data_IF_722186342933
#
_entry.id   IF_722186342933
#
_cell.length_a   1.000
_cell.length_b   1.000
_cell.length_c   1.000
_cell.angle_alpha   90.00
_cell.angle_beta   90.00
_cell.angle_gamma   90.00
#
_symmetry.space_group_name_H-M   'P 1'
#
loop_
_entity.id
_entity.type
_entity.pdbx_description
1 polymer ?
#
# COMPACT_ATOMS: atom_id res chain seq x y z
N UNK A 1 -2.27 7.98 4.77
CA UNK A 1 -3.53 8.17 5.39
C UNK A 1 -3.68 7.44 6.19
N UNK A 2 -3.06 8.45 7.63
CA UNK A 2 -3.00 8.55 9.16
C UNK A 2 -3.93 7.27 9.91
N UNK A 3 -3.88 6.51 10.48
CA UNK A 3 -4.76 5.79 11.61
C UNK A 3 -5.97 4.36 10.21
N UNK A 4 -5.21 4.61 9.18
CA UNK A 4 -5.93 3.89 8.88
C UNK A 4 -5.29 1.92 8.59
N UNK A 5 -6.36 1.28 8.68
CA UNK A 5 -5.23 -0.38 8.50
C UNK A 5 -5.10 -0.51 6.42
N UNK A 6 -4.02 -1.25 6.32
CA UNK A 6 -3.60 -1.62 5.47
C UNK A 6 -4.72 -2.14 4.28
N UNK A 7 -5.60 -1.90 4.71
CA UNK A 7 -6.66 -2.86 3.60
C UNK A 7 -7.71 -1.44 2.88
N UNK A 8 -7.22 -0.29 3.56
CA UNK A 8 -7.68 0.46 2.80
C UNK A 8 -6.89 0.67 1.42
N UNK A 9 -5.44 0.13 0.88
CA UNK A 9 -5.11 -0.06 -0.25
C UNK A 9 -5.19 -1.48 -1.10
N UNK A 10 -6.24 -2.42 -0.09
CA UNK A 10 -6.87 -3.42 -1.03
C UNK A 10 -7.80 -3.02 -2.33
N UNK A 11 -7.02 -2.64 -3.57
CA UNK A 11 -7.98 -2.69 -4.39
C UNK A 11 -9.20 -3.33 -4.49
N UNK A 12 -9.79 -4.86 -4.02
CA UNK A 12 -10.77 -5.51 -4.54
C UNK A 12 -11.59 -5.33 -2.82
N UNK A 13 -10.99 -5.26 -1.92
CA UNK A 13 -11.85 -5.07 -0.99
C UNK A 13 -12.21 -3.64 -0.04
N UNK A 14 -11.28 -2.53 -0.61
CA UNK A 14 -11.39 -1.05 0.30
C UNK A 14 -12.71 -0.73 0.38
N UNK A 15 -13.49 -0.51 -0.48
CA UNK A 15 -14.84 -0.51 -0.12
C UNK A 15 -15.73 -0.90 1.02
N UNK A 16 -15.27 -1.84 1.26
CA UNK A 16 -16.03 -2.51 2.11
C UNK A 16 -15.30 -2.31 3.84
N UNK A 17 -13.85 -1.89 3.64
CA UNK A 17 -12.96 -1.46 4.56
C UNK A 17 -13.62 0.20 5.31
N UNK A 18 -13.97 0.62 4.22
CA UNK A 18 -14.41 2.26 3.81
C UNK A 18 -15.84 2.31 4.87
N UNK A 19 -16.81 1.43 4.51
CA UNK A 19 -17.76 1.27 4.33
C UNK A 19 -18.23 1.20 6.41
N UNK A 20 -17.31 0.33 6.63
CA UNK A 20 -17.37 -0.03 8.27
C UNK A 20 -16.54 0.39 9.39
N UNK A 21 -15.61 1.92 8.37
CA UNK A 21 -15.01 2.80 9.14
C UNK A 21 -15.57 4.07 9.45
N UNK A 22 -14.70 4.38 10.68
CA UNK A 22 -15.56 6.38 11.35
C UNK A 22 -15.28 7.20 10.06
N UNK A 23 -16.35 7.83 10.82
CA UNK A 23 -16.85 9.03 9.53
C UNK A 23 -15.64 10.00 9.34
N UNK A 24 -14.40 10.56 10.63
CA UNK A 24 -13.05 11.00 10.22
C UNK A 24 -12.05 10.33 8.87
N UNK A 25 -12.20 8.92 8.76
CA UNK A 25 -11.58 8.24 7.75
C UNK A 25 -12.50 8.04 6.35
N UNK A 26 -13.44 7.87 6.46
CA UNK A 26 -14.76 8.19 5.48
C UNK A 26 -14.41 9.59 4.32
N UNK A 27 -14.21 10.49 5.61
CA UNK A 27 -14.11 12.04 5.05
C UNK A 27 -12.47 12.15 4.34
N UNK A 28 -11.92 11.57 5.11
CA UNK A 28 -10.17 11.38 4.16
C UNK A 28 -10.64 10.93 2.93
N UNK A 29 -10.91 9.79 3.03
CA UNK A 29 -10.56 9.42 1.98
C UNK A 29 -11.68 9.28 0.74
N UNK A 30 -12.73 10.46 0.83
CA UNK A 30 -13.01 11.49 -0.21
C UNK A 30 -12.49 12.24 -0.86
N UNK A 31 -11.12 12.54 -0.04
CA UNK A 31 -10.06 13.35 -0.56
C UNK A 31 -9.04 12.70 -1.98
N UNK A 32 -9.47 11.32 -1.79
CA UNK A 32 -8.87 10.68 -2.74
C UNK A 32 -9.46 9.88 -3.46
N UNK A 33 -10.95 10.96 -4.26
CA UNK A 33 -12.22 10.28 -4.78
C UNK A 33 -12.87 8.91 -4.73
N UNK A 34 -12.99 8.32 -3.23
CA UNK A 34 -12.85 7.41 -2.77
C UNK A 34 -11.79 6.50 -2.81
N UNK A 35 -11.24 5.83 -3.50
CA UNK A 35 -10.58 4.85 -4.28
C UNK A 35 -8.87 5.44 -4.12
N UNK A 36 -7.89 5.20 -2.42
CA UNK A 36 -6.74 5.52 -2.36
C UNK A 36 -5.74 4.98 -3.08
N UNK A 37 -5.86 3.60 -3.38
CA UNK A 37 -5.02 2.80 -4.06
C UNK A 37 -5.21 3.28 -5.42
N UNK A 38 -6.06 3.91 -5.89
CA UNK A 38 -6.73 4.40 -7.27
C UNK A 38 -5.71 5.24 -7.79
N UNK A 39 -5.80 6.42 -6.35
CA UNK A 39 -4.70 7.58 -6.56
C UNK A 39 -3.50 7.37 -6.52
N UNK A 40 -2.99 6.79 -5.89
CA UNK A 40 -1.53 5.75 -5.78
C UNK A 40 -1.24 5.91 -7.18
N UNK A 41 -1.97 4.50 -7.98
CA UNK A 41 -1.54 4.46 -9.32
C UNK A 41 -1.55 5.31 -10.68
N UNK A 42 -2.55 6.29 -9.94
CA UNK A 42 -2.37 7.22 -11.27
C UNK A 42 -1.32 8.25 -10.75
N UNK A 43 -1.19 8.63 -9.92
CA UNK A 43 -0.06 9.81 -9.38
C UNK A 43 1.49 8.79 -9.70
N UNK A 44 1.89 7.40 -9.89
CA UNK A 44 2.70 6.61 -10.61
C UNK A 44 2.53 6.90 -11.65
N UNK A 45 1.85 6.87 -12.59
CA UNK A 45 1.22 6.70 -14.19
C UNK A 45 1.80 8.27 -14.52
N UNK A 46 1.50 8.98 -13.52
CA UNK A 46 1.88 10.81 -14.29
C UNK A 46 3.65 10.75 -14.01
N UNK A 47 4.26 10.29 -13.12
CA UNK A 47 5.64 10.29 -12.71
C UNK A 47 6.23 9.36 -13.82
N UNK A 48 5.96 8.54 -14.17
CA UNK A 48 6.64 7.50 -15.47
C UNK A 48 6.47 8.15 -16.47
N UNK A 49 5.55 9.07 -16.59
CA UNK A 49 6.20 9.74 -17.84
C UNK A 49 7.07 10.57 -18.22
N UNK A 50 7.91 10.86 -16.77
CA UNK A 50 8.72 12.15 -16.69
C UNK A 50 10.38 10.90 -16.37
N UNK A 51 9.86 10.08 -15.84
CA UNK A 51 10.89 9.38 -15.09
C UNK A 51 10.71 7.77 -14.79
N UNK A 52 11.47 6.85 -14.16
CA UNK A 52 11.93 5.89 -13.32
C UNK A 52 10.96 5.37 -12.14
N UNK A 53 10.19 4.63 -11.60
CA UNK A 53 9.92 4.55 -10.31
C UNK A 53 11.07 3.49 -9.99
N UNK A 54 11.66 4.00 -9.25
CA UNK A 54 13.02 2.93 -8.51
C UNK A 54 12.63 2.08 -7.24
N UNK A 55 11.64 2.79 -6.67
CA UNK A 55 11.20 1.75 -5.66
C UNK A 55 10.48 2.41 -4.83
N UNK A 56 9.56 1.88 -3.81
CA UNK A 56 8.33 2.25 -3.21
C UNK A 56 8.74 1.48 -1.85
N UNK A 57 8.78 3.09 -1.21
CA UNK A 57 8.36 3.21 0.84
C UNK A 57 7.16 3.16 1.20
N UNK A 58 6.96 1.96 2.16
CA UNK A 58 5.72 1.74 2.87
C UNK A 58 6.33 2.23 4.49
N UNK A 59 5.43 3.32 4.71
CA UNK A 59 5.53 3.28 6.45
C UNK A 59 4.34 3.25 6.84
N UNK A 60 3.59 2.13 7.43
CA UNK A 60 2.17 1.55 7.78
C UNK A 60 2.55 0.16 8.67
N UNK A 61 1.83 0.13 9.68
CA UNK A 61 1.64 -0.35 10.70
C UNK A 61 0.58 -1.02 11.83
N UNK A 62 0.97 0.41 12.01
CA UNK A 62 0.03 0.79 13.72
C UNK A 62 -0.95 0.45 13.73
N UNK A 63 -2.05 0.43 12.58
CA UNK A 63 -3.63 -0.02 12.75
C UNK A 63 -4.08 -1.21 12.86
N UNK A 64 -2.74 -2.06 12.29
CA UNK A 64 -2.54 -3.33 12.29
C UNK A 64 -2.12 -4.32 12.90
N UNK A 65 -1.32 -3.61 14.27
CA UNK A 65 -0.64 -4.47 15.29
C UNK A 65 -1.32 -5.54 15.73
N UNK A 66 -0.29 -6.84 15.98
CA UNK A 66 -0.46 -8.58 16.22
C UNK A 66 -1.16 -8.95 14.37
N UNK A 67 -1.61 -8.41 13.40
CA UNK A 67 -2.54 -9.15 12.19
C UNK A 67 -1.11 -9.67 11.51
N UNK A 68 -0.92 -11.09 11.94
CA UNK A 68 -0.54 -12.38 11.24
C UNK A 68 -0.61 -11.98 9.57
N UNK A 69 -1.71 -11.75 8.82
CA UNK A 69 -1.78 -11.75 7.42
C UNK A 69 -1.79 -10.55 7.08
N UNK A 70 -1.05 -9.08 7.98
CA UNK A 70 -0.12 -8.12 7.37
C UNK A 70 0.59 -8.47 6.40
N UNK A 71 1.49 -9.30 6.34
CA UNK A 71 3.05 -9.23 5.24
C UNK A 71 2.01 -9.56 4.36
N UNK A 72 1.08 -10.74 4.10
CA UNK A 72 0.21 -11.32 3.06
C UNK A 72 -0.37 -9.45 2.32
N UNK A 73 -1.10 -9.23 3.24
CA UNK A 73 -1.90 -7.80 3.15
C UNK A 73 -0.96 -7.29 1.72
N UNK A 74 0.26 -6.62 2.47
CA UNK A 74 1.20 -5.71 1.81
C UNK A 74 1.37 -6.50 0.84
N UNK A 75 2.30 -7.27 0.69
CA UNK A 75 2.45 -8.07 -0.54
C UNK A 75 1.82 -7.88 -1.64
N UNK A 76 0.20 -8.68 -1.15
CA UNK A 76 -1.01 -8.30 -1.93
C UNK A 76 -0.65 -7.43 -3.22
N UNK A 77 -0.83 -5.81 -2.02
CA UNK A 77 -0.94 -4.26 -2.43
C UNK A 77 0.53 -4.56 -3.39
N UNK A 78 1.43 -5.00 -2.68
CA UNK A 78 3.09 -4.49 -3.83
C UNK A 78 2.74 -5.55 -5.03
N UNK A 79 2.30 -6.71 -5.46
CA UNK A 79 2.50 -7.37 -6.26
C UNK A 79 1.07 -6.64 -7.89
N UNK A 80 0.30 -5.88 -6.76
CA UNK A 80 -0.66 -4.93 -7.59
C UNK A 80 -0.24 -3.75 -8.32
N UNK A 81 0.62 -3.15 -7.20
CA UNK A 81 1.42 -1.90 -7.68
C UNK A 81 2.22 -2.20 -8.80
N UNK A 82 2.68 -3.64 -8.94
CA UNK A 82 3.61 -3.84 -10.35
C UNK A 82 3.09 -4.39 -11.42
N UNK A 83 1.58 -4.35 -11.27
CA UNK A 83 1.14 -5.07 -12.12
C UNK A 83 0.38 -3.85 -13.17
N UNK A 84 0.05 -3.25 -11.97
CA UNK A 84 -0.65 -2.08 -12.52
C UNK A 84 0.10 -0.75 -13.09
N UNK A 85 1.25 -0.74 -12.76
CA UNK A 85 1.95 0.28 -13.39
C UNK A 85 3.69 -0.21 -14.48
N UNK A 86 2.88 -1.89 -14.47
CA UNK A 86 3.94 -2.87 -15.79
C UNK A 86 5.48 -2.24 -15.36
N UNK A 87 5.47 -2.45 -13.97
CA UNK A 87 6.90 -2.20 -13.25
C UNK A 87 7.36 -3.98 -13.33
N UNK A 88 8.98 -3.99 -13.63
CA UNK A 88 9.47 -5.08 -12.71
C UNK A 88 9.74 -5.38 -11.23
N UNK A 89 10.26 -6.45 -10.73
CA UNK A 89 10.50 -5.82 -9.86
C UNK A 89 11.60 -4.81 -8.89
N UNK A 90 11.11 -4.58 -7.86
CA UNK A 90 11.78 -3.01 -8.06
C UNK A 90 11.79 -3.00 -6.79
N UNK A 91 12.99 -2.23 -5.48
CA UNK A 91 13.24 -2.11 -4.13
C UNK A 91 11.91 -2.06 -3.78
N UNK A 92 11.70 -2.54 -2.20
CA UNK A 92 10.78 -2.20 -1.69
C UNK A 92 11.08 -1.60 0.23
N UNK A 93 11.12 -1.05 0.42
CA UNK A 93 11.62 -0.80 2.24
C UNK A 93 10.25 -0.57 2.41
N UNK A 94 10.07 -1.43 3.82
CA UNK A 94 8.70 -1.40 4.57
C UNK A 94 9.33 -1.14 5.94
N UNK A 95 9.06 -0.05 6.62
CA UNK A 95 9.09 0.41 8.19
C UNK A 95 8.31 0.15 8.74
N UNK A 96 8.11 -1.65 9.33
CA UNK A 96 7.12 -1.37 11.05
C UNK A 96 7.31 -0.77 12.06
N UNK A 97 6.43 -0.24 12.46
CA UNK A 97 6.73 -0.03 13.77
C UNK A 97 7.55 -0.53 14.97
N UNK A 98 7.16 -2.24 14.89
CA UNK A 98 7.81 -2.67 16.18
C UNK A 98 8.65 -4.34 15.76
N UNK A 99 8.86 -4.12 14.42
CA UNK A 99 9.38 -5.89 14.24
C UNK A 99 10.48 -5.68 13.51
N UNK A 100 11.78 -5.66 13.60
CA UNK A 100 13.29 -5.60 12.80
C UNK A 100 13.37 -6.83 12.20
N UNK A 101 12.68 -7.95 12.10
CA UNK A 101 12.32 -8.96 11.17
C UNK A 101 12.30 -8.76 9.77
N UNK A 102 11.33 -7.84 9.39
CA UNK A 102 10.81 -7.64 8.38
C UNK A 102 11.85 -6.45 7.18
N UNK A 103 13.37 -6.01 7.99
CA UNK A 103 13.89 -5.59 7.31
C UNK A 103 15.35 -6.81 6.62
N UNK A 104 14.47 -7.32 5.86
CA UNK A 104 15.56 -8.07 5.13
C UNK A 104 15.42 -7.88 3.84
N UNK A 105 16.43 -7.26 3.17
CA UNK A 105 16.46 -7.33 1.30
C UNK A 105 15.58 -8.30 1.04
N UNK A 106 13.93 -7.79 -0.04
CA UNK A 106 13.63 -9.19 0.06
C UNK A 106 14.47 -9.46 -1.62
N UNK A 107 15.06 -10.52 -1.19
CA UNK A 107 16.06 -11.18 -2.67
C UNK A 107 14.41 -12.17 -3.12
N UNK A 108 13.76 -11.93 -4.16
CA UNK A 108 13.05 -12.83 -4.77
C UNK A 108 13.70 -13.48 -5.41
N UNK A 109 14.11 -14.31 -5.22
CA UNK A 109 14.52 -15.84 -5.79
C UNK A 109 13.83 -17.01 -6.73
N UNK A 110 13.72 -16.85 -7.79
CA UNK A 110 13.14 -17.52 -8.82
C UNK A 110 12.52 -19.51 -8.20
#
# INVERSE_FOLDING_TARGET
VGGCKIELFDKDNYESYVTTSPQWLKNMVKEYDGNPYGRLVELAKIAQKEGVIKGILLHQGESNTNDKEWPAKVKKIYDGLLKDLNLKEIPFLCLPEKSWDLIRPVHVSA
#
